data_IF_674065486165
#
_entry.id   IF_674065486165
#
_cell.length_a   1.000
_cell.length_b   1.000
_cell.length_c   1.000
_cell.angle_alpha   90.00
_cell.angle_beta   90.00
_cell.angle_gamma   90.00
#
_symmetry.space_group_name_H-M   'P 1'
#
loop_
_entity.id
_entity.type
_entity.pdbx_description
1 polymer ?
#
# COMPACT_ATOMS: atom_id res chain seq x y z
N UNK A 1 -2.29 10.01 -9.81
CA UNK A 1 -1.65 10.17 -11.25
C UNK A 1 -0.63 8.99 -11.41
N UNK A 2 0.30 8.71 -10.74
CA UNK A 2 1.28 7.93 -11.28
C UNK A 2 0.97 6.20 -11.12
N UNK A 3 0.18 6.17 -10.04
CA UNK A 3 -0.21 4.75 -9.92
C UNK A 3 -1.28 4.37 -10.63
N UNK A 4 -2.15 5.01 -10.78
CA UNK A 4 -3.04 4.73 -11.80
C UNK A 4 -2.89 4.53 -13.36
N UNK A 5 -1.96 5.01 -14.06
CA UNK A 5 -1.01 4.81 -15.10
C UNK A 5 -0.79 2.86 -15.31
N UNK A 6 -0.15 2.74 -14.46
CA UNK A 6 0.64 1.63 -14.40
C UNK A 6 -0.51 0.78 -13.73
N UNK A 7 -1.47 0.61 -14.08
CA UNK A 7 -3.22 0.21 -13.45
C UNK A 7 -3.67 0.03 -11.96
N UNK A 8 -3.46 0.68 -11.18
CA UNK A 8 -3.99 0.78 -9.58
C UNK A 8 -5.06 1.52 -10.49
N UNK A 9 -6.08 0.78 -9.72
CA UNK A 9 -8.12 0.65 -10.13
C UNK A 9 -8.62 1.87 -8.22
N UNK A 10 -8.20 1.72 -7.13
CA UNK A 10 -8.38 1.77 -6.33
C UNK A 10 -7.40 1.96 -5.09
N UNK A 11 -8.11 3.26 -4.11
CA UNK A 11 -6.87 3.72 -3.04
C UNK A 11 -7.67 3.53 -2.29
N UNK A 12 -7.25 3.30 -0.97
CA UNK A 12 -7.30 3.58 0.60
C UNK A 12 -6.18 4.09 1.20
N UNK A 13 -6.97 5.38 1.87
CA UNK A 13 -5.86 6.17 2.52
C UNK A 13 -6.63 6.15 3.77
N UNK A 14 -5.50 5.85 4.56
CA UNK A 14 -5.66 5.36 6.02
C UNK A 14 -4.95 7.00 7.01
N UNK A 15 -5.98 7.81 7.18
CA UNK A 15 -5.82 8.68 7.44
C UNK A 15 -5.28 9.20 8.85
N UNK A 16 -4.27 9.31 9.59
CA UNK A 16 -3.84 9.78 11.16
C UNK A 16 -4.15 10.80 11.93
N UNK A 17 -5.03 11.05 11.64
CA UNK A 17 -5.98 12.63 11.62
C UNK A 17 -4.88 13.62 11.05
N UNK A 18 -4.95 14.39 9.79
CA UNK A 18 -4.20 15.01 9.29
C UNK A 18 -5.03 16.33 9.82
N UNK A 19 -3.90 17.56 9.92
CA UNK A 19 -4.12 18.56 10.48
C UNK A 19 -4.27 20.20 8.71
N UNK A 20 -3.86 18.98 7.44
CA UNK A 20 -3.34 20.05 6.27
C UNK A 20 -4.15 19.83 5.29
N UNK A 21 -4.49 20.27 3.70
CA UNK A 21 -5.12 20.37 2.66
C UNK A 21 -5.64 19.18 2.21
N UNK A 22 -5.96 18.21 3.17
CA UNK A 22 -6.09 16.48 2.55
C UNK A 22 -7.28 16.65 1.68
N UNK A 23 -8.61 17.39 2.88
CA UNK A 23 -9.80 16.80 1.90
C UNK A 23 -9.72 17.61 0.56
N UNK A 24 -9.47 18.71 0.43
CA UNK A 24 -9.38 19.46 -0.80
C UNK A 24 -8.34 18.68 -1.92
N UNK A 25 -7.36 18.27 -1.35
CA UNK A 25 -6.40 17.43 -2.63
C UNK A 25 -7.85 15.77 -2.53
N UNK A 26 -8.42 15.19 -2.03
CA UNK A 26 -9.04 14.17 -1.67
C UNK A 26 -10.23 14.69 -2.77
N UNK A 27 -10.97 15.72 -2.56
CA UNK A 27 -12.14 16.33 -3.83
C UNK A 27 -11.36 16.46 -4.90
N UNK A 28 -10.30 17.04 -5.48
CA UNK A 28 -9.73 17.34 -6.70
C UNK A 28 -9.37 16.20 -7.17
N UNK A 29 -8.59 14.62 -6.18
CA UNK A 29 -8.47 13.50 -7.01
C UNK A 29 -9.64 13.03 -7.42
N UNK A 30 -10.81 12.84 -6.54
CA UNK A 30 -11.96 12.12 -6.70
C UNK A 30 -12.76 12.58 -8.13
N UNK A 31 -12.87 14.25 -8.18
CA UNK A 31 -13.62 15.03 -8.93
C UNK A 31 -12.55 14.75 -11.02
N UNK A 32 -11.12 14.11 -10.44
CA UNK A 32 -10.28 13.96 -11.89
C UNK A 32 -10.18 12.27 -12.14
N UNK A 33 -11.74 11.71 -11.84
CA UNK A 33 -12.16 10.23 -11.90
C UNK A 33 -11.27 8.91 -10.70
N UNK A 34 -10.26 9.32 -9.75
CA UNK A 34 -9.90 8.39 -9.16
C UNK A 34 -11.01 7.89 -8.21
N UNK A 35 -11.08 6.26 -7.95
CA UNK A 35 -11.79 5.68 -7.03
C UNK A 35 -11.17 5.99 -5.95
N UNK A 36 -10.96 6.82 -4.59
CA UNK A 36 -10.25 7.06 -3.27
C UNK A 36 -11.25 6.83 -2.43
N UNK A 37 -11.04 6.15 -1.01
CA UNK A 37 -11.51 5.92 0.07
C UNK A 37 -10.68 6.69 1.23
N UNK A 38 -11.17 7.48 2.12
CA UNK A 38 -10.51 7.86 3.51
C UNK A 38 -11.18 7.04 4.07
N UNK A 39 -10.38 6.68 5.46
CA UNK A 39 -10.25 6.05 6.32
C UNK A 39 -9.26 7.00 7.52
N UNK A 40 -9.91 7.32 8.79
CA UNK A 40 -10.23 7.90 9.99
C UNK A 40 -9.08 7.07 10.28
N UNK A 41 -7.84 7.16 11.02
CA UNK A 41 -7.34 6.18 11.81
C UNK A 41 -6.14 6.79 13.24
N UNK A 42 -7.15 6.61 13.93
CA UNK A 42 -6.66 7.76 15.09
C UNK A 42 -5.72 7.58 16.26
N UNK A 43 -5.52 5.98 15.90
CA UNK A 43 -4.32 5.41 16.66
C UNK A 43 -2.50 5.41 15.97
N UNK A 44 -2.12 6.09 17.41
CA UNK A 44 -0.42 6.33 16.89
C UNK A 44 -0.01 5.05 17.07
N UNK A 45 0.90 4.92 15.50
CA UNK A 45 2.33 4.05 15.58
C UNK A 45 1.49 2.52 15.28
N UNK A 46 0.24 2.61 15.00
CA UNK A 46 -0.60 1.64 14.10
C UNK A 46 -0.58 1.15 13.14
N UNK A 47 0.59 1.09 12.10
CA UNK A 47 0.55 1.29 10.75
C UNK A 47 -0.13 -0.23 10.32
N UNK A 48 0.71 -1.12 11.07
CA UNK A 48 0.62 -2.29 10.97
C UNK A 48 -1.25 -2.90 10.72
N UNK A 49 -1.79 -2.49 11.93
CA UNK A 49 -2.99 -2.43 12.24
C UNK A 49 -4.03 -1.92 11.16
N UNK A 50 -3.25 -1.11 10.77
CA UNK A 50 -4.03 -0.10 9.61
C UNK A 50 -3.85 -0.99 8.23
N UNK A 51 -2.29 -1.48 8.19
CA UNK A 51 -2.99 -2.75 6.86
C UNK A 51 -3.73 -3.84 7.45
N UNK A 52 -3.43 -4.73 8.17
CA UNK A 52 -4.27 -5.36 8.58
C UNK A 52 -5.76 -5.23 8.72
N UNK A 53 -6.55 -4.48 9.09
CA UNK A 53 -7.70 -3.43 8.79
C UNK A 53 -7.94 -3.06 6.92
N UNK A 54 -6.78 -2.71 6.51
CA UNK A 54 -7.07 -2.53 5.35
C UNK A 54 -7.54 -4.57 4.32
N UNK A 55 -6.50 -4.84 4.51
CA UNK A 55 -6.67 -6.43 3.72
C UNK A 55 -7.95 -6.68 3.81
N UNK A 56 -8.34 -6.96 5.30
CA UNK A 56 -9.69 -7.03 5.78
C UNK A 56 -10.79 -6.53 4.66
N UNK A 57 -10.89 -5.62 4.76
CA UNK A 57 -12.14 -4.99 4.04
C UNK A 57 -12.43 -4.62 2.40
N UNK A 58 -10.56 -4.79 1.48
CA UNK A 58 -10.16 -5.06 0.54
C UNK A 58 -10.85 -6.29 -0.53
N UNK A 59 -10.70 -7.08 0.53
CA UNK A 59 -11.10 -8.74 -0.08
C UNK A 59 -12.46 -9.21 -0.55
N UNK A 60 -13.21 -7.88 -0.06
CA UNK A 60 -14.34 -7.77 -0.59
C UNK A 60 -14.73 -7.36 -2.00
N UNK A 61 -13.70 -6.53 -2.14
CA UNK A 61 -13.62 -5.44 -3.74
C UNK A 61 -12.75 -5.92 -4.39
N UNK A 62 -11.29 -6.61 -3.99
CA UNK A 62 -10.15 -6.48 -4.38
C UNK A 62 -9.27 -7.97 -4.56
N UNK A 63 -9.46 -8.11 -5.56
CA UNK A 63 -8.37 -9.30 -5.76
C UNK A 63 -7.00 -9.34 -5.19
N UNK A 64 -6.32 -8.06 -5.44
CA UNK A 64 -5.01 -7.88 -5.08
C UNK A 64 -4.93 -6.75 -4.32
N UNK A 65 -3.81 -6.64 -3.30
CA UNK A 65 -3.65 -4.90 -2.05
C UNK A 65 -2.62 -4.91 -2.33
N UNK A 66 -1.90 -3.59 -2.47
CA UNK A 66 -0.72 -3.37 -2.79
C UNK A 66 -0.74 -2.64 -1.03
N UNK A 67 0.35 -2.16 -0.53
CA UNK A 67 0.90 -1.89 0.86
C UNK A 67 2.09 -0.55 0.61
N UNK A 68 1.87 0.47 0.46
CA UNK A 68 3.40 1.48 0.41
C UNK A 68 2.94 2.42 0.87
N UNK A 69 3.96 3.26 1.66
CA UNK A 69 3.83 4.83 2.35
C UNK A 69 3.33 5.97 0.91
N UNK A 70 2.95 6.94 1.64
CA UNK A 70 2.54 8.02 0.72
C UNK A 70 3.38 8.92 -0.24
N UNK A 71 4.47 8.66 -0.40
CA UNK A 71 5.93 9.17 -0.55
C UNK A 71 6.40 8.13 -1.45
N UNK A 72 5.79 6.64 -1.60
CA UNK A 72 6.52 5.30 -1.96
C UNK A 72 6.12 5.62 -3.59
N UNK A 73 6.77 4.72 -4.51
CA UNK A 73 6.37 4.43 -5.73
C UNK A 73 6.22 3.13 -5.85
N UNK A 74 5.30 2.48 -7.34
CA UNK A 74 5.63 0.80 -7.31
C UNK A 74 6.57 1.48 -9.07
N UNK A 75 7.58 1.33 -8.99
CA UNK A 75 7.99 1.69 -10.05
C UNK A 75 8.39 0.41 -11.42
N UNK A 76 7.93 1.14 -12.31
CA UNK A 76 7.86 0.09 -13.38
C UNK A 76 8.77 -0.04 -14.59
N UNK A 77 9.89 -0.21 -15.10
CA UNK A 77 10.67 -0.04 -15.62
C UNK A 77 10.34 -0.05 -16.57
N UNK A 78 9.26 -1.46 -17.16
CA UNK A 78 9.40 -2.27 -18.82
C UNK A 78 7.87 -1.28 -19.17
N UNK A 79 7.21 -0.44 -18.41
CA UNK A 79 6.04 -0.14 -19.11
C UNK A 79 4.75 -1.38 -18.73
N UNK A 80 5.29 -1.83 -18.02
CA UNK A 80 4.23 -3.17 -17.80
C UNK A 80 3.12 -2.80 -16.70
N UNK A 81 1.93 -2.95 -17.26
CA UNK A 81 0.68 -2.32 -15.99
C UNK A 81 0.92 -3.13 -14.70
N UNK A 82 0.67 -2.81 -13.56
CA UNK A 82 0.47 -3.99 -12.45
C UNK A 82 -0.20 -5.26 -12.24
N UNK A 83 -1.08 -5.23 -13.14
CA UNK A 83 -2.00 -6.06 -13.77
C UNK A 83 -1.21 -7.20 -14.22
N UNK A 84 -0.44 -7.01 -15.77
CA UNK A 84 0.78 -7.73 -16.23
C UNK A 84 1.62 -8.50 -15.49
N UNK A 85 2.20 -7.51 -14.42
CA UNK A 85 3.38 -8.34 -13.74
C UNK A 85 3.00 -9.02 -12.52
N UNK A 86 1.29 -9.45 -12.03
CA UNK A 86 0.92 -10.08 -11.38
C UNK A 86 0.52 -11.25 -11.48
N UNK A 87 -0.26 -10.72 -13.12
CA UNK A 87 -1.00 -12.52 -13.43
C UNK A 87 0.45 -13.00 -14.00
N UNK A 88 1.62 -12.50 -14.63
CA UNK A 88 2.93 -13.07 -14.75
C UNK A 88 3.37 -14.14 -13.73
N UNK A 89 3.00 -13.44 -12.36
CA UNK A 89 3.68 -14.25 -11.43
C UNK A 89 2.71 -15.14 -11.17
N UNK A 90 1.17 -14.96 -10.44
CA UNK A 90 0.12 -15.99 -10.40
C UNK A 90 0.03 -17.21 -11.18
N UNK A 91 0.10 -17.13 -12.78
CA UNK A 91 -0.59 -17.90 -13.49
C UNK A 91 0.94 -19.18 -13.60
N UNK A 92 1.37 -18.84 -13.07
CA UNK A 92 2.87 -19.64 -12.85
C UNK A 92 2.38 -21.36 -12.27
N UNK A 93 1.12 -21.25 -12.07
CA UNK A 93 0.92 -22.48 -11.43
C UNK A 93 0.95 -23.20 -9.71
N UNK A 94 1.39 -21.20 -9.43
CA UNK A 94 2.16 -21.58 -8.10
C UNK A 94 0.68 -20.92 -7.65
N UNK A 95 0.13 -21.31 -5.99
CA UNK A 95 -0.77 -20.64 -5.24
C UNK A 95 -0.08 -19.27 -4.59
N UNK A 96 -0.05 -18.40 -5.60
CA UNK A 96 1.16 -17.19 -4.95
C UNK A 96 0.14 -16.49 -4.31
N UNK A 97 0.13 -15.91 -2.97
CA UNK A 97 -0.41 -15.18 -2.13
C UNK A 97 0.54 -13.76 -1.61
N UNK A 98 1.35 -14.03 -2.07
CA UNK A 98 2.47 -12.02 -2.06
C UNK A 98 3.14 -12.20 -3.25
N UNK A 99 3.30 -10.47 -3.36
CA UNK A 99 4.55 -10.86 -4.60
C UNK A 99 5.39 -9.15 -3.65
N UNK A 100 6.35 -9.47 -3.35
CA UNK A 100 7.43 -8.67 -2.67
C UNK A 100 8.24 -7.80 -4.05
N UNK A 101 8.20 -6.33 -3.75
CA UNK A 101 9.27 -5.34 -4.27
C UNK A 101 10.45 -5.06 -2.98
N UNK A 102 11.68 -4.41 -3.70
CA UNK A 102 12.25 -4.10 -2.93
C UNK A 102 12.20 -2.72 -2.86
N UNK A 103 12.08 -1.67 -1.71
CA UNK A 103 12.42 -0.46 -2.06
C UNK A 103 13.57 -0.34 -1.79
N UNK A 104 13.93 0.83 -2.43
CA UNK A 104 15.31 1.21 -2.13
C UNK A 104 14.57 3.42 -2.03
N UNK A 105 16.30 3.94 -1.38
CA UNK A 105 15.96 5.16 -1.20
C UNK A 105 16.50 5.56 -2.47
N UNK A 106 16.00 6.96 -2.94
CA UNK A 106 16.44 7.43 -4.05
C UNK A 106 17.31 8.99 -3.76
N UNK A 107 18.25 9.45 -3.69
CA UNK A 107 18.79 10.79 -3.98
C UNK A 107 18.59 11.58 -5.17
N UNK A 108 18.76 12.93 -4.75
CA UNK A 108 18.71 14.10 -5.94
C UNK A 108 19.25 14.28 -6.42
N UNK A 109 20.41 13.08 -7.08
CA UNK A 109 21.00 12.65 -8.60
C UNK A 109 21.78 13.66 -9.03
N UNK A 110 22.35 14.45 -7.93
CA UNK A 110 22.91 15.63 -8.69
C UNK A 110 21.95 16.78 -8.46
N UNK A 111 20.74 17.19 -8.94
CA UNK A 111 19.75 18.02 -8.97
C UNK A 111 19.43 19.13 -8.00
N UNK A 112 19.68 19.72 -7.62
CA UNK A 112 19.63 21.34 -6.77
C UNK A 112 17.54 21.46 -6.76
N UNK A 113 16.93 20.84 -7.69
CA UNK A 113 15.65 21.48 -7.71
C UNK A 113 14.85 20.43 -7.93
N UNK A 114 13.53 20.93 -8.30
CA UNK A 114 12.90 19.10 -7.82
C UNK A 114 12.79 18.82 -9.65
N UNK A 115 13.09 17.73 -10.32
CA UNK A 115 12.64 17.68 -11.73
C UNK A 115 11.44 17.40 -12.63
N UNK A 116 11.80 18.71 -13.57
CA UNK A 116 10.65 18.70 -14.48
C UNK A 116 9.75 17.63 -15.12
N UNK A 117 10.53 16.68 -15.17
CA UNK A 117 10.28 14.96 -15.69
C UNK A 117 9.83 14.42 -14.51
N UNK A 118 9.16 14.70 -13.28
CA UNK A 118 8.64 14.47 -12.36
C UNK A 118 9.83 13.45 -11.76
N UNK A 119 9.36 12.65 -10.17
CA UNK A 119 10.48 11.83 -9.35
C UNK A 119 11.26 10.89 -9.85
N UNK A 120 9.95 10.33 -10.27
CA UNK A 120 10.38 8.98 -10.81
C UNK A 120 11.02 8.39 -12.07
N UNK A 121 11.36 9.89 -13.14
CA UNK A 121 12.01 9.78 -13.98
C UNK A 121 13.42 10.39 -14.02
N UNK A 122 13.47 11.46 -12.90
CA UNK A 122 14.04 12.73 -12.35
C UNK A 122 15.54 12.10 -11.43
N UNK A 123 15.11 11.27 -10.11
CA UNK A 123 16.12 10.63 -9.32
C UNK A 123 16.11 9.46 -9.97
N UNK A 124 17.37 9.29 -10.53
CA UNK A 124 18.00 8.04 -10.77
C UNK A 124 18.99 7.55 -10.02
N UNK A 125 19.61 8.10 -8.87
CA UNK A 125 20.78 7.74 -7.88
C UNK A 125 19.98 7.17 -6.95
N UNK A 126 20.57 6.18 -6.37
CA UNK A 126 19.77 5.68 -5.17
C UNK A 126 20.87 4.84 -4.49
N UNK A 127 20.49 4.31 -2.79
CA UNK A 127 21.41 3.18 -1.79
C UNK A 127 21.42 2.54 -3.09
N UNK A 128 22.23 1.23 -2.50
CA UNK A 128 22.92 0.49 -2.69
C UNK A 128 21.78 -0.94 -2.65
N UNK A 129 22.27 -0.68 -1.37
CA UNK A 129 20.89 -1.83 -0.55
C UNK A 129 19.81 -1.08 -0.48
N UNK A 130 18.61 -2.27 -0.26
CA UNK A 130 17.01 -1.91 -0.23
C UNK A 130 17.12 -1.59 1.12
N UNK A 131 16.10 -0.52 1.28
CA UNK A 131 16.07 -0.70 2.92
C UNK A 131 14.76 -1.49 3.52
N UNK A 132 14.10 -1.67 2.55
CA UNK A 132 12.49 -2.27 3.17
C UNK A 132 12.25 -3.42 1.57
N UNK A 133 10.66 -3.30 2.08
CA UNK A 133 9.75 -4.54 0.88
C UNK A 133 8.48 -3.72 0.80
N UNK A 134 7.86 -3.71 -0.28
CA UNK A 134 6.33 -3.18 -0.62
C UNK A 134 5.87 -4.55 -0.92
N UNK A 135 4.80 -4.78 -0.39
CA UNK A 135 3.82 -6.02 -0.41
C UNK A 135 3.22 -5.59 -1.02
N UNK A 136 2.50 -6.45 -2.64
CA UNK A 136 1.14 -6.76 -3.36
C UNK A 136 0.46 -7.79 -2.74
N UNK A 137 -0.60 -8.25 -1.70
CA UNK A 137 -0.80 -9.15 -1.38
C UNK A 137 -2.37 -9.88 -2.08
N UNK A 138 -2.67 -10.54 -1.83
CA UNK A 138 -3.76 -11.29 -2.32
C UNK A 138 -4.80 -11.77 -1.31
N UNK A 139 -5.51 -11.06 -0.86
CA UNK A 139 -5.99 -10.63 0.40
C UNK A 139 -7.16 -11.77 0.66
N UNK A 140 -7.60 -12.48 -0.09
CA UNK A 140 -8.48 -13.79 -0.46
C UNK A 140 -7.37 -14.86 0.52
N UNK A 141 -6.40 -14.95 0.66
CA UNK A 141 -5.68 -15.97 0.87
C UNK A 141 -4.83 -15.79 2.40
N UNK A 142 -5.25 -14.14 3.25
CA UNK A 142 -4.91 -13.84 4.54
C UNK A 142 -5.81 -14.54 5.23
N UNK A 143 -5.34 -16.18 6.12
CA UNK A 143 -5.93 -16.32 7.02
C UNK A 143 -6.32 -15.21 8.46
N UNK A 144 -7.57 -15.05 8.76
CA UNK A 144 -7.28 -14.13 9.88
C UNK A 144 -7.96 -15.39 11.44
N UNK A 145 -7.34 -15.79 11.99
CA UNK A 145 -7.97 -16.51 13.24
C UNK A 145 -8.13 -15.66 13.89
N UNK A 146 -10.09 -15.77 13.58
CA UNK A 146 -10.78 -15.19 14.81
C UNK A 146 -11.21 -15.66 16.19
N UNK A 147 -10.53 -16.98 16.25
CA UNK A 147 -10.69 -17.52 17.88
C UNK A 147 -9.84 -17.23 18.80
N UNK A 148 -9.20 -16.21 19.12
CA UNK A 148 -8.42 -15.76 20.50
C UNK A 148 -8.93 -14.37 20.81
N UNK A 149 -9.99 -14.12 20.84
CA UNK A 149 -11.03 -12.84 21.75
C UNK A 149 -12.32 -13.98 22.20
N UNK A 150 -11.99 -14.93 23.00
CA UNK A 150 -12.93 -16.08 23.88
C UNK A 150 -12.08 -16.48 24.72
N UNK A 151 -11.66 -15.87 25.82
CA UNK A 151 -11.42 -16.82 26.93
C UNK A 151 -12.38 -16.37 27.95
N UNK A 152 -13.49 -16.76 28.69
CA UNK A 152 -14.24 -16.15 30.13
C UNK A 152 -12.48 -15.94 31.07
N UNK A 153 -12.75 -14.72 31.68
CA UNK A 153 -11.65 -14.39 32.65
C UNK A 153 -12.69 -15.21 34.00
N UNK A 154 -11.97 -16.53 33.99
CA UNK A 154 -12.38 -17.28 35.44
C UNK A 154 -11.47 -16.75 35.93
N UNK A 155 -12.61 -15.86 37.18
CA UNK A 155 -12.25 -15.65 38.52
C UNK A 155 -12.37 -16.61 39.54
N UNK A 156 -11.19 -17.16 39.84
CA UNK A 156 -10.90 -18.62 40.83
C UNK A 156 -10.74 -17.72 41.92
N UNK A 157 -12.05 -17.72 42.66
CA UNK A 157 -11.93 -17.35 44.46
C UNK A 157 -11.04 -18.30 44.97
N UNK A 158 -9.94 -18.10 45.77
CA UNK A 158 -9.28 -18.76 46.67
C UNK A 158 -7.66 -19.30 46.87
N UNK A 159 -6.85 -18.03 47.73
CA UNK A 159 -6.71 -18.57 49.11
C UNK A 159 -6.84 -17.52 49.95
#
# INVERSE_FOLDING_TARGET
MYHAQIGVQSWYIYDNNSDDDIEDVMESLVNAGLNISRRVWPWIKTQEAGFAHCALRARESCEWVGFIDVDEYFYSPLGLSLHDVISNQSDSGNDVAEIRTSCYSFGPSGLKHAPPQGVTAGYTCRLGAPERHKSIVKPGSIEFHADQCGAPFSSERGI
#
